data_IF_505262187089
#
_entry.id   IF_505262187089
#
_cell.length_a   1.000
_cell.length_b   1.000
_cell.length_c   1.000
_cell.angle_alpha   90.00
_cell.angle_beta   90.00
_cell.angle_gamma   90.00
#
_symmetry.space_group_name_H-M   'P 1'
#
loop_
_entity.id
_entity.type
_entity.pdbx_description
1 polymer ?
#
# COMPACT_ATOMS: atom_id res chain seq x y z
N UNK A 1 6.07 17.28 30.53
CA UNK A 1 5.40 17.03 29.34
C UNK A 1 4.02 17.74 29.46
N UNK A 2 4.38 18.79 28.78
CA UNK A 2 2.98 19.49 28.72
C UNK A 2 1.50 19.45 27.96
N UNK A 3 0.57 18.78 28.45
CA UNK A 3 -0.44 18.88 27.63
C UNK A 3 -1.19 19.86 27.09
N UNK A 4 -1.01 20.28 25.87
CA UNK A 4 -1.50 21.12 24.50
C UNK A 4 -2.60 21.17 25.06
N UNK A 5 -3.09 22.04 26.10
CA UNK A 5 -4.61 22.46 25.97
C UNK A 5 -5.53 22.32 24.50
N UNK A 6 -6.35 21.68 24.95
CA UNK A 6 -7.43 21.66 23.95
C UNK A 6 -8.07 23.14 23.87
N UNK A 7 -7.54 23.86 22.82
CA UNK A 7 -7.95 24.79 22.87
C UNK A 7 -9.90 25.06 22.21
N UNK A 8 -10.27 25.86 23.11
CA UNK A 8 -11.91 25.71 23.14
C UNK A 8 -11.98 26.34 21.51
N UNK A 9 -13.47 25.57 21.67
CA UNK A 9 -13.78 25.56 20.13
C UNK A 9 -14.60 27.22 19.56
N UNK A 10 -13.47 28.28 20.51
CA UNK A 10 -14.38 29.56 20.80
C UNK A 10 -13.04 30.24 19.56
N UNK A 11 -12.15 29.78 19.27
CA UNK A 11 -11.03 30.84 18.59
C UNK A 11 -11.46 31.27 17.17
N UNK A 12 -12.65 31.07 16.84
CA UNK A 12 -12.99 31.11 15.04
C UNK A 12 -13.88 32.39 15.01
N UNK A 13 -13.11 33.33 13.90
CA UNK A 13 -13.93 34.72 13.73
C UNK A 13 -13.78 34.91 12.42
N UNK A 14 -14.87 35.41 11.67
CA UNK A 14 -15.58 35.66 10.34
C UNK A 14 -15.01 37.12 9.91
N UNK A 15 -14.01 36.99 9.08
CA UNK A 15 -13.74 38.13 8.71
C UNK A 15 -14.85 39.35 8.15
N UNK A 16 -14.58 40.73 7.66
CA UNK A 16 -15.79 40.99 7.23
C UNK A 16 -15.86 40.45 5.43
N UNK A 17 -17.02 41.01 5.17
CA UNK A 17 -17.30 40.29 3.75
C UNK A 17 -17.21 41.06 2.97
N UNK A 18 -15.72 40.22 2.05
CA UNK A 18 -15.54 40.24 0.53
C UNK A 18 -16.24 40.06 -0.50
N UNK A 19 -16.12 40.79 -1.71
CA UNK A 19 -16.39 40.88 -3.27
C UNK A 19 -15.50 40.13 -3.73
N UNK A 20 -16.14 39.00 -4.39
CA UNK A 20 -15.32 37.99 -5.58
C UNK A 20 -15.83 39.28 -6.52
N UNK A 21 -14.52 38.74 -7.87
CA UNK A 21 -14.91 39.48 -9.10
C UNK A 21 -15.98 38.73 -9.56
N UNK A 22 -16.65 37.62 -9.44
CA UNK A 22 -17.21 36.95 -9.43
C UNK A 22 -19.16 37.57 -9.58
N UNK A 23 -18.92 38.58 -8.59
CA UNK A 23 -19.97 39.45 -8.06
C UNK A 23 -19.93 38.67 -6.67
N UNK A 24 -20.10 37.52 -5.88
CA UNK A 24 -20.29 37.24 -5.35
C UNK A 24 -19.80 37.66 -3.77
N UNK A 25 -20.73 37.76 -2.92
CA UNK A 25 -19.95 38.21 -1.56
C UNK A 25 -19.63 36.77 -0.75
N UNK A 26 -18.45 36.99 -0.47
CA UNK A 26 -17.51 35.89 0.39
C UNK A 26 -16.84 36.12 1.63
N UNK A 27 -17.11 34.92 2.72
CA UNK A 27 -16.82 35.58 4.08
C UNK A 27 -15.67 34.61 4.27
N UNK A 28 -14.22 34.96 5.02
CA UNK A 28 -13.44 33.98 5.57
C UNK A 28 -13.44 33.71 7.07
N UNK A 29 -13.39 32.57 7.42
CA UNK A 29 -13.38 31.98 8.29
C UNK A 29 -11.54 31.97 8.54
N UNK A 30 -11.19 32.79 9.64
CA UNK A 30 -9.89 32.78 10.43
C UNK A 30 -9.52 32.45 11.92
N UNK A 31 -8.93 31.80 12.20
CA UNK A 31 -8.53 31.28 13.17
C UNK A 31 -7.82 32.70 14.27
N UNK A 32 -8.75 33.22 15.12
CA UNK A 32 -8.37 34.03 16.05
C UNK A 32 -6.63 34.24 16.70
N UNK A 33 -6.29 33.08 17.15
CA UNK A 33 -5.11 32.93 17.81
C UNK A 33 -4.09 33.43 16.84
N UNK A 34 -4.40 32.97 15.11
CA UNK A 34 -2.98 32.92 14.12
C UNK A 34 -3.14 33.98 12.72
N UNK A 35 -4.34 34.60 13.21
CA UNK A 35 -5.41 35.33 11.75
C UNK A 35 -5.12 34.10 10.71
N UNK A 36 -5.41 33.25 10.76
CA UNK A 36 -4.70 32.53 9.46
C UNK A 36 -6.18 31.87 8.86
N UNK A 37 -6.76 32.17 7.30
CA UNK A 37 -7.28 32.23 7.12
C UNK A 37 -7.66 30.40 7.05
N UNK A 38 -8.91 30.17 7.13
CA UNK A 38 -8.96 28.63 7.24
C UNK A 38 -10.17 27.93 6.16
N UNK A 39 -11.05 28.74 5.67
CA UNK A 39 -11.64 28.42 4.62
C UNK A 39 -12.63 29.93 3.83
N UNK A 40 -12.78 29.88 2.86
CA UNK A 40 -13.59 30.94 2.18
C UNK A 40 -15.42 29.98 1.74
N UNK A 41 -16.10 30.80 2.66
CA UNK A 41 -17.95 30.61 2.60
C UNK A 41 -17.90 31.55 1.57
N UNK A 42 -18.83 31.52 0.23
CA UNK A 42 -19.69 32.14 -0.15
C UNK A 42 -21.20 31.99 0.21
N UNK A 43 -21.13 33.55 0.26
CA UNK A 43 -22.56 33.97 0.81
C UNK A 43 -23.31 33.96 -0.14
N UNK A 44 -24.63 32.71 -0.21
CA UNK A 44 -25.91 32.08 -1.33
C UNK A 44 -27.33 32.74 0.17
N UNK A 45 -28.24 33.10 -1.22
CA UNK A 45 -29.59 32.83 -0.76
C UNK A 45 -29.52 31.74 0.54
N UNK A 46 -29.14 30.70 -0.25
CA UNK A 46 -29.64 29.59 0.59
C UNK A 46 -28.67 28.94 1.30
N UNK A 47 -27.53 29.44 2.01
CA UNK A 47 -26.80 29.33 3.15
C UNK A 47 -28.00 30.49 3.86
N UNK A 48 -27.79 31.64 3.21
CA UNK A 48 -28.22 32.87 4.43
C UNK A 48 -29.48 33.20 3.68
N UNK A 49 -30.60 32.39 4.45
CA UNK A 49 -32.10 32.52 3.28
C UNK A 49 -32.67 34.44 4.08
N UNK A 50 -33.59 34.78 3.22
CA UNK A 50 -34.39 35.74 4.01
C UNK A 50 -35.16 35.73 5.02
N UNK A 51 -34.76 36.53 6.24
CA UNK A 51 -35.17 36.24 7.58
C UNK A 51 -36.41 37.22 7.46
N UNK A 52 -37.20 36.70 8.28
CA UNK A 52 -38.99 37.27 8.29
C UNK A 52 -39.53 37.62 9.83
N UNK A 53 -39.54 38.33 10.14
CA UNK A 53 -40.88 38.30 11.06
C UNK A 53 -41.99 37.75 11.33
N UNK A 54 -41.90 37.46 12.69
CA UNK A 54 -43.81 36.93 12.78
C UNK A 54 -44.91 37.35 12.24
N UNK A 55 -44.93 39.12 11.75
CA UNK A 55 -45.73 39.78 10.55
C UNK A 55 -45.41 39.73 9.03
N UNK A 56 -44.30 38.52 8.67
CA UNK A 56 -44.01 38.08 7.20
C UNK A 56 -43.14 39.49 6.73
N UNK A 57 -42.57 40.39 7.88
CA UNK A 57 -41.94 41.61 7.11
C UNK A 57 -40.81 41.02 6.91
N UNK A 58 -39.76 41.03 5.66
CA UNK A 58 -38.02 40.70 6.17
C UNK A 58 -37.22 41.58 6.71
N UNK A 59 -37.15 41.23 7.84
CA UNK A 59 -35.88 41.69 8.84
C UNK A 59 -34.66 41.73 8.29
N UNK A 60 -34.05 40.93 7.60
CA UNK A 60 -32.79 40.62 7.19
C UNK A 60 -32.68 39.60 5.34
N UNK A 61 -32.26 40.24 4.68
CA UNK A 61 -31.99 39.99 3.56
C UNK A 61 -30.48 39.96 2.69
N UNK A 62 -29.87 39.14 2.02
CA UNK A 62 -28.34 39.35 1.58
C UNK A 62 -28.54 40.38 0.57
N UNK A 63 -28.14 41.43 0.55
CA UNK A 63 -27.67 42.47 -0.34
C UNK A 63 -27.87 42.05 -1.80
N UNK A 64 -28.75 42.86 -2.40
CA UNK A 64 -28.40 42.58 -4.44
C UNK A 64 -27.69 43.43 -4.71
N UNK A 65 -27.63 44.49 -4.34
CA UNK A 65 -26.76 45.66 -4.33
C UNK A 65 -25.58 45.23 -4.47
N UNK A 66 -24.35 45.64 -5.72
CA UNK A 66 -23.46 45.43 -5.30
C UNK A 66 -22.41 46.38 -5.10
N UNK A 67 -22.76 47.39 -4.46
CA UNK A 67 -22.16 48.66 -3.51
C UNK A 67 -22.37 48.49 -2.50
N UNK A 68 -23.17 47.48 -1.95
CA UNK A 68 -23.80 47.30 -0.04
C UNK A 68 -23.10 46.31 0.27
N UNK A 69 -21.75 46.58 1.19
CA UNK A 69 -21.39 44.77 1.70
C UNK A 69 -22.78 44.56 2.67
N UNK A 70 -22.81 43.25 3.11
CA UNK A 70 -23.72 43.00 3.97
C UNK A 70 -23.17 42.75 5.30
N UNK A 71 -23.98 43.06 6.31
CA UNK A 71 -23.57 42.89 8.09
C UNK A 71 -24.15 41.83 8.33
N UNK A 72 -23.23 41.31 8.85
CA UNK A 72 -23.71 39.98 9.42
C UNK A 72 -23.88 39.74 10.99
N UNK A 73 -25.25 39.59 11.24
CA UNK A 73 -25.51 39.70 12.70
C UNK A 73 -24.79 38.15 13.12
N UNK A 74 -25.78 38.20 14.48
CA UNK A 74 -24.99 36.84 15.19
C UNK A 74 -25.50 35.56 15.05
N UNK A 75 -26.98 35.78 14.46
CA UNK A 75 -27.75 34.72 13.54
C UNK A 75 -26.92 34.09 12.22
N UNK A 76 -26.82 35.11 11.34
CA UNK A 76 -26.16 34.82 10.13
C UNK A 76 -24.55 34.20 10.30
N UNK A 77 -23.99 34.56 11.38
CA UNK A 77 -22.53 34.14 11.47
C UNK A 77 -22.39 32.92 12.18
N UNK A 78 -23.91 32.48 12.80
CA UNK A 78 -23.88 31.42 13.21
C UNK A 78 -23.95 30.05 12.31
N UNK A 79 -25.12 30.62 10.83
CA UNK A 79 -25.52 30.10 9.96
C UNK A 79 -23.96 29.44 9.18
N UNK A 80 -22.91 30.61 8.50
CA UNK A 80 -21.83 30.87 8.74
C UNK A 80 -20.86 29.38 8.98
N UNK A 81 -20.77 29.61 10.01
CA UNK A 81 -19.90 28.39 10.79
C UNK A 81 -20.53 27.20 11.25
N UNK A 82 -21.88 26.83 10.93
CA UNK A 82 -22.80 25.39 10.63
C UNK A 82 -22.15 25.18 9.36
N UNK A 83 -21.78 26.09 8.36
CA UNK A 83 -22.04 25.72 6.98
C UNK A 83 -20.38 25.04 7.08
N UNK A 84 -19.44 26.01 7.70
CA UNK A 84 -17.41 25.76 7.92
C UNK A 84 -17.89 24.49 8.23
N UNK A 85 -18.53 24.02 9.47
CA UNK A 85 -17.88 22.62 10.18
C UNK A 85 -19.00 21.57 9.45
N UNK A 86 -19.78 21.74 8.17
CA UNK A 86 -20.31 20.75 7.57
C UNK A 86 -19.46 20.53 6.62
N UNK A 87 -18.74 21.60 5.50
CA UNK A 87 -17.69 21.32 4.45
C UNK A 87 -16.25 20.95 5.55
N UNK A 88 -16.06 21.28 6.25
CA UNK A 88 -14.79 20.21 6.97
C UNK A 88 -15.13 18.79 7.87
N UNK A 89 -16.21 18.01 7.65
CA UNK A 89 -16.51 17.19 8.04
C UNK A 89 -16.45 16.53 6.67
N UNK A 90 -17.22 17.06 6.41
CA UNK A 90 -17.10 16.55 4.21
C UNK A 90 -16.18 16.29 4.08
N UNK A 91 -15.46 17.07 3.74
CA UNK A 91 -13.75 16.92 3.31
C UNK A 91 -12.73 16.15 4.11
N UNK A 92 -13.06 16.23 5.70
CA UNK A 92 -12.53 14.65 6.43
C UNK A 92 -13.13 13.50 5.97
N UNK A 93 -14.13 13.05 5.61
CA UNK A 93 -15.14 11.82 5.12
C UNK A 93 -14.19 11.58 3.89
N UNK A 94 -14.53 12.99 3.09
CA UNK A 94 -13.27 12.20 1.50
C UNK A 94 -12.04 12.01 1.53
N UNK A 95 -11.11 12.81 2.32
CA UNK A 95 -10.05 11.96 2.80
C UNK A 95 -9.67 10.57 3.16
N UNK A 96 -10.90 10.80 3.97
CA UNK A 96 -11.01 9.32 4.67
C UNK A 96 -11.00 8.20 3.72
N UNK A 97 -12.35 8.46 2.81
CA UNK A 97 -12.33 7.36 1.80
C UNK A 97 -11.26 7.52 0.71
N UNK A 98 -10.83 8.84 0.60
CA UNK A 98 -9.54 8.56 -0.68
C UNK A 98 -8.16 7.35 0.05
N UNK A 99 -7.75 7.95 1.49
CA UNK A 99 -7.02 7.20 2.15
C UNK A 99 -6.99 5.35 2.08
N UNK A 100 -8.75 5.10 2.57
CA UNK A 100 -8.76 3.74 2.21
C UNK A 100 -8.97 3.07 0.56
N UNK A 101 -9.09 3.87 -0.42
CA UNK A 101 -9.10 3.59 -1.70
C UNK A 101 -7.42 3.00 -2.15
N UNK A 102 -6.47 4.37 -1.42
CA UNK A 102 -4.93 3.90 -1.61
C UNK A 102 -4.44 3.31 -1.13
N UNK A 103 -4.91 2.82 0.43
CA UNK A 103 -4.35 1.38 1.03
C UNK A 103 -5.13 0.02 0.36
N UNK A 104 -5.87 0.06 -0.34
CA UNK A 104 -6.85 -1.25 -1.02
C UNK A 104 -5.39 -1.51 -1.72
N UNK A 105 -5.40 -0.79 -2.79
CA UNK A 105 -4.46 -0.42 -3.89
C UNK A 105 -3.02 -0.66 -3.98
N UNK A 106 -2.41 -0.35 -2.66
CA UNK A 106 -1.19 -0.91 -2.17
C UNK A 106 -1.02 -2.14 -1.67
N UNK A 107 -2.14 -2.63 -0.93
CA UNK A 107 -2.44 -3.97 -0.76
C UNK A 107 -2.35 -4.96 -2.38
N UNK A 108 -3.22 -4.62 -2.93
CA UNK A 108 -3.42 -4.90 -4.62
C UNK A 108 -2.10 -5.31 -5.54
N UNK A 109 -1.43 -3.68 -4.76
CA UNK A 109 0.19 -3.80 -5.59
C UNK A 109 1.50 -4.92 -5.01
N UNK A 110 1.01 -4.56 -3.45
CA UNK A 110 2.32 -5.84 -3.16
C UNK A 110 1.84 -7.30 -3.19
N UNK A 111 -0.04 -7.75 -3.01
CA UNK A 111 0.12 -8.94 -4.04
C UNK A 111 0.51 -9.30 -5.28
N UNK A 112 0.30 -8.53 -5.98
CA UNK A 112 0.91 -8.82 -7.31
C UNK A 112 2.05 -8.54 -7.67
N UNK A 113 3.44 -7.30 -6.78
CA UNK A 113 4.49 -7.99 -6.88
C UNK A 113 5.05 -9.94 -6.11
N UNK A 114 4.22 -9.59 -5.32
CA UNK A 114 4.61 -11.01 -4.18
C UNK A 114 4.55 -12.30 -5.19
N UNK A 115 3.26 -11.83 -5.79
CA UNK A 115 2.41 -13.52 -7.02
C UNK A 115 4.20 -13.40 -8.41
N UNK A 116 4.28 -12.29 -8.63
CA UNK A 116 5.18 -11.94 -9.75
C UNK A 116 6.53 -13.11 -9.03
N UNK A 117 6.93 -12.67 -7.99
CA UNK A 117 8.43 -12.85 -7.43
C UNK A 117 8.06 -14.74 -7.30
N UNK A 118 7.13 -15.00 -6.68
CA UNK A 118 6.58 -16.66 -6.86
C UNK A 118 6.84 -16.93 -8.01
N UNK A 119 6.18 -16.60 -9.55
CA UNK A 119 6.10 -17.48 -10.28
C UNK A 119 7.87 -17.09 -11.01
N UNK A 120 8.74 -16.23 -11.04
CA UNK A 120 9.60 -15.92 -10.93
C UNK A 120 10.98 -17.28 -10.11
N UNK A 121 10.61 -17.34 -9.36
CA UNK A 121 10.98 -18.60 -8.19
C UNK A 121 10.67 -19.89 -8.39
N UNK A 122 9.61 -20.14 -8.89
CA UNK A 122 8.91 -21.30 -9.53
C UNK A 122 9.47 -21.99 -10.95
N UNK A 123 9.50 -21.03 -11.84
CA UNK A 123 10.17 -20.95 -12.76
C UNK A 123 11.56 -21.08 -12.81
N UNK A 124 12.30 -21.06 -11.63
CA UNK A 124 13.82 -20.98 -11.75
C UNK A 124 14.18 -22.58 -11.19
N UNK A 125 12.97 -22.76 -9.99
CA UNK A 125 13.68 -24.09 -9.53
C UNK A 125 13.36 -25.07 -10.61
N UNK A 126 12.48 -25.11 -11.68
CA UNK A 126 11.78 -25.46 -12.48
C UNK A 126 12.93 -26.14 -13.64
N UNK A 127 13.66 -24.64 -13.74
CA UNK A 127 14.93 -24.72 -14.63
C UNK A 127 16.15 -25.42 -14.35
N UNK A 128 16.37 -25.37 -12.99
CA UNK A 128 17.24 -26.31 -12.52
C UNK A 128 17.20 -27.42 -11.87
N UNK A 129 15.56 -28.07 -12.03
CA UNK A 129 15.48 -29.39 -11.99
C UNK A 129 15.54 -29.73 -13.22
N UNK A 130 15.21 -29.49 -14.02
CA UNK A 130 15.86 -29.95 -15.87
C UNK A 130 17.34 -29.59 -15.87
N UNK A 131 17.98 -29.03 -15.44
CA UNK A 131 19.56 -28.90 -15.67
C UNK A 131 20.09 -30.30 -14.88
N UNK A 132 19.61 -30.53 -13.58
CA UNK A 132 19.86 -31.49 -12.84
C UNK A 132 19.79 -32.81 -13.25
N UNK A 133 18.40 -32.53 -14.27
CA UNK A 133 17.83 -34.08 -14.58
C UNK A 133 18.81 -34.46 -15.47
N UNK A 134 18.90 -33.56 -16.63
CA UNK A 134 20.25 -33.83 -17.53
C UNK A 134 21.63 -34.26 -17.49
N UNK A 135 21.90 -33.32 -16.53
CA UNK A 135 22.97 -33.69 -15.91
C UNK A 135 23.31 -35.34 -15.19
N UNK A 136 22.28 -35.83 -14.73
CA UNK A 136 22.35 -37.49 -13.70
C UNK A 136 21.75 -37.98 -14.90
N UNK A 137 21.18 -37.26 -16.68
CA UNK A 137 21.17 -38.52 -17.42
C UNK A 137 22.15 -39.12 -18.81
N UNK A 138 23.29 -37.46 -18.33
CA UNK A 138 24.55 -37.85 -19.18
C UNK A 138 25.42 -38.55 -18.14
N UNK A 139 25.63 -38.52 -17.27
CA UNK A 139 26.24 -39.16 -16.27
C UNK A 139 26.15 -40.33 -16.35
N UNK A 140 24.89 -41.05 -16.45
CA UNK A 140 24.20 -42.54 -16.46
C UNK A 140 24.50 -43.18 -17.58
N UNK A 141 24.46 -42.14 -18.29
CA UNK A 141 24.90 -42.26 -20.30
C UNK A 141 25.99 -42.84 -20.53
N UNK A 142 27.54 -42.25 -19.72
CA UNK A 142 28.41 -42.00 -19.64
C UNK A 142 28.88 -42.98 -18.88
N UNK A 143 28.73 -43.19 -17.63
CA UNK A 143 29.16 -44.81 -16.88
C UNK A 143 29.16 -45.78 -18.06
N UNK A 144 30.22 -46.41 -17.89
CA UNK A 144 29.88 -47.61 -18.52
C UNK A 144 29.73 -48.78 -17.96
N UNK A 145 28.87 -49.34 -18.99
CA UNK A 145 27.80 -50.19 -17.91
C UNK A 145 28.39 -51.16 -17.10
N UNK A 146 28.03 -50.21 -15.78
CA UNK A 146 29.19 -51.13 -14.63
C UNK A 146 28.01 -52.24 -14.24
N UNK A 147 28.26 -53.06 -14.77
CA UNK A 147 27.66 -54.54 -14.50
C UNK A 147 27.60 -54.14 -12.97
N UNK A 148 26.00 -54.35 -12.75
CA UNK A 148 25.71 -54.26 -10.86
C UNK A 148 27.05 -54.72 -10.23
N UNK A 149 27.86 -54.48 -9.71
CA UNK A 149 29.38 -54.70 -8.99
C UNK A 149 28.55 -56.16 -8.26
N UNK A 150 28.20 -57.17 -8.65
CA UNK A 150 27.92 -58.61 -7.63
C UNK A 150 28.43 -57.97 -6.74
N UNK A 151 27.67 -58.04 -5.43
CA UNK A 151 27.41 -57.30 -4.10
C UNK A 151 28.27 -58.19 -3.62
N UNK A 152 29.45 -58.45 -3.55
CA UNK A 152 30.47 -59.39 -2.97
C UNK A 152 29.80 -59.71 -1.52
N UNK A 153 29.39 -60.86 -1.31
CA UNK A 153 28.58 -60.84 0.41
C UNK A 153 29.64 -60.56 1.20
N UNK A 154 29.62 -59.42 1.86
CA UNK A 154 30.61 -58.79 2.86
C UNK A 154 31.36 -60.07 3.34
N UNK A 155 32.62 -59.64 3.07
CA UNK A 155 33.45 -60.64 4.00
C UNK A 155 33.20 -61.73 5.74
N UNK A 156 32.52 -62.42 5.65
CA UNK A 156 31.96 -62.60 6.56
C UNK A 156 32.77 -62.61 7.47
N UNK A 157 32.73 -61.67 8.53
CA UNK A 157 33.69 -61.40 9.79
C UNK A 157 33.16 -62.67 10.58
N UNK A 158 33.91 -63.61 10.50
CA UNK A 158 33.85 -64.62 12.00
C UNK A 158 34.33 -63.80 12.83
N UNK A 159 32.86 -63.15 13.64
CA UNK A 159 33.13 -62.47 15.16
C UNK A 159 32.95 -63.32 15.80
N UNK A 160 34.06 -64.81 16.09
CA UNK A 160 33.85 -65.35 17.07
C UNK A 160 34.05 -64.64 18.37
N UNK A 161 33.64 -63.73 18.77
CA UNK A 161 34.00 -63.16 20.17
C UNK A 161 32.97 -63.96 20.86
N UNK A 162 33.31 -64.85 21.92
CA UNK A 162 32.73 -65.75 22.83
C UNK A 162 32.59 -64.71 23.92
N UNK A 163 31.33 -64.65 24.56
CA UNK A 163 31.07 -63.68 26.23
C UNK A 163 31.02 -62.33 26.16
N UNK A 164 29.91 -62.06 25.90
CA UNK A 164 29.25 -62.00 27.07
C UNK A 164 28.95 -60.71 27.59
N UNK A 165 27.97 -59.81 27.68
CA UNK A 165 27.43 -58.94 28.69
C UNK A 165 26.31 -58.13 28.12
N UNK A 166 25.12 -58.77 28.89
CA UNK A 166 23.75 -57.84 28.87
C UNK A 166 23.94 -56.16 28.92
N UNK A 167 23.14 -55.37 28.15
CA UNK A 167 22.66 -54.63 28.69
C UNK A 167 21.30 -54.08 27.41
N UNK A 168 19.76 -54.52 27.94
CA UNK A 168 18.74 -54.48 27.59
C UNK A 168 18.51 -52.80 28.10
N UNK A 169 18.01 -51.96 27.48
CA UNK A 169 17.57 -50.76 27.67
C UNK A 169 16.36 -50.46 26.45
N UNK A 170 15.80 -50.93 27.07
CA UNK A 170 13.87 -50.70 26.43
C UNK A 170 14.42 -49.04 26.24
N UNK A 171 13.79 -48.07 24.83
CA UNK A 171 13.30 -46.92 24.38
C UNK A 171 12.48 -47.14 23.71
N UNK A 172 11.24 -47.65 23.95
CA UNK A 172 9.92 -47.79 23.65
C UNK A 172 9.50 -46.12 24.08
N UNK A 173 9.99 -45.01 23.10
CA UNK A 173 9.86 -43.85 23.59
C UNK A 173 8.40 -43.83 22.38
N UNK A 174 7.71 -44.12 22.53
CA UNK A 174 6.15 -43.72 22.46
C UNK A 174 5.87 -42.44 21.97
N UNK A 175 5.52 -42.63 20.81
CA UNK A 175 4.86 -41.12 19.89
C UNK A 175 3.85 -41.82 19.12
N UNK A 176 3.01 -42.43 19.70
CA UNK A 176 1.70 -42.90 18.72
C UNK A 176 1.00 -41.35 19.26
N UNK A 177 0.85 -40.34 18.31
CA UNK A 177 -0.05 -39.07 18.16
C UNK A 177 -1.64 -39.37 17.89
N UNK A 178 -1.85 -39.70 19.23
CA UNK A 178 -2.59 -39.74 19.48
C UNK A 178 -4.15 -38.74 19.16
N UNK A 179 -4.73 -38.65 17.67
CA UNK A 179 -5.95 -37.87 17.28
C UNK A 179 -6.84 -38.20 18.42
N UNK A 180 -6.91 -37.37 19.13
CA UNK A 180 -8.40 -36.88 19.95
C UNK A 180 -8.88 -36.05 19.48
N UNK A 181 -9.85 -36.34 19.46
CA UNK A 181 -11.28 -35.28 19.55
C UNK A 181 -11.55 -34.42 20.79
N UNK A 182 -10.64 -33.15 20.78
CA UNK A 182 -10.93 -32.45 21.63
C UNK A 182 -12.29 -30.87 21.42
N UNK A 183 -13.22 -31.52 21.55
CA UNK A 183 -14.15 -30.06 21.66
C UNK A 183 -13.67 -29.45 22.65
N UNK A 184 -13.25 -28.59 22.32
CA UNK A 184 -12.72 -27.31 23.35
C UNK A 184 -13.54 -26.61 22.97
N UNK A 185 -14.69 -25.93 23.72
CA UNK A 185 -14.95 -24.57 24.48
C UNK A 185 -14.19 -23.82 24.18
N UNK A 186 -15.13 -22.70 23.29
CA UNK A 186 -13.98 -21.63 22.68
C UNK A 186 -14.62 -20.73 23.71
N UNK A 187 -14.52 -20.97 24.89
CA UNK A 187 -14.72 -20.14 26.32
C UNK A 187 -13.79 -19.61 26.80
N UNK A 188 -12.77 -18.08 26.46
CA UNK A 188 -11.79 -17.79 27.76
C UNK A 188 -10.13 -17.81 26.89
N UNK A 189 -10.22 -16.71 26.37
CA UNK A 189 -8.28 -16.60 26.20
C UNK A 189 -8.50 -15.58 26.87
N UNK A 190 -7.36 -15.43 27.93
CA UNK A 190 -6.89 -14.14 29.11
C UNK A 190 -6.26 -13.58 28.29
N UNK A 191 -6.07 -12.53 28.19
CA UNK A 191 -5.72 -11.14 27.82
C UNK A 191 -4.03 -11.13 27.25
N UNK A 192 -3.73 -11.32 26.27
CA UNK A 192 -2.38 -10.68 25.65
C UNK A 192 -1.93 -9.55 25.25
N UNK A 193 -1.30 -9.03 26.24
CA UNK A 193 -0.90 -7.95 25.92
C UNK A 193 0.01 -7.54 24.70
N UNK A 194 -0.68 -6.91 23.07
CA UNK A 194 -0.12 -6.61 22.76
C UNK A 194 -0.17 -4.84 22.77
N UNK A 195 0.94 -4.02 23.13
CA UNK A 195 1.14 -2.65 23.06
C UNK A 195 1.23 -2.80 21.23
N UNK A 196 0.20 -1.99 20.99
CA UNK A 196 -0.34 -1.82 19.61
C UNK A 196 -0.34 -0.48 19.38
N UNK A 197 0.23 0.29 19.82
CA UNK A 197 0.44 1.92 19.97
C UNK A 197 -0.56 2.22 18.41
N UNK A 198 -1.90 2.78 18.85
CA UNK A 198 -2.47 2.98 17.65
C UNK A 198 -3.73 3.35 17.48
N UNK A 199 -4.09 3.89 19.04
CA UNK A 199 -5.10 4.90 19.47
C UNK A 199 -5.48 5.67 18.45
N UNK A 200 -6.68 5.69 17.09
CA UNK A 200 -7.45 6.23 16.11
C UNK A 200 -8.28 6.11 17.36
N UNK A 201 -8.54 7.16 18.77
CA UNK A 201 -9.54 7.33 19.25
C UNK A 201 -10.12 8.13 18.49
N UNK A 202 -11.57 7.12 17.81
CA UNK A 202 -13.03 7.28 17.23
C UNK A 202 -13.32 8.35 18.25
N UNK A 203 -13.88 9.63 18.41
CA UNK A 203 -14.71 10.52 19.34
C UNK A 203 -15.53 10.68 18.13
N UNK A 204 -16.46 8.67 18.75
CA UNK A 204 -18.17 8.51 18.39
C UNK A 204 -18.39 9.85 19.51
N UNK A 205 -18.72 10.95 19.08
CA UNK A 205 -20.01 12.02 19.49
C UNK A 205 -21.32 11.26 19.63
N UNK A 206 -21.48 10.51 20.69
CA UNK A 206 -22.87 10.02 20.70
C UNK A 206 -24.20 11.66 20.49
N UNK A 207 -24.33 11.05 19.50
CA UNK A 207 -25.78 11.94 18.75
C UNK A 207 -27.20 10.85 19.44
N UNK A 208 -26.89 11.50 20.77
CA UNK A 208 -28.40 11.26 21.96
C UNK A 208 -29.68 12.25 20.68
N UNK A 209 -30.11 11.20 19.75
CA UNK A 209 -31.01 11.70 18.80
C UNK A 209 -32.12 10.46 19.27
N UNK A 210 -32.99 11.32 20.81
CA UNK A 210 -34.11 10.48 20.55
C UNK A 210 -35.22 10.45 19.55
N UNK A 211 -35.15 9.18 18.84
CA UNK A 211 -36.28 8.84 17.81
C UNK A 211 -38.27 8.71 18.32
N UNK A 212 -39.04 9.95 18.01
CA UNK A 212 -40.17 9.31 19.12
C UNK A 212 -40.91 8.63 18.03
N UNK A 213 -41.38 7.73 18.86
CA UNK A 213 -41.92 6.25 18.80
C UNK A 213 -43.34 6.77 18.62
N UNK A 214 -43.99 6.45 17.24
CA UNK A 214 -45.48 6.32 16.63
C UNK A 214 -45.23 5.94 15.27
N UNK A 215 -46.10 5.35 14.83
CA UNK A 215 -46.18 4.29 13.47
C UNK A 215 -45.87 2.48 13.60
N UNK A 216 -46.03 2.28 14.77
CA UNK A 216 -46.66 0.78 14.22
C UNK A 216 -48.70 1.28 14.12
N UNK A 217 -48.82 1.11 12.87
CA UNK A 217 -50.52 0.25 12.49
C UNK A 217 -50.89 0.67 10.97
N UNK A 218 -50.67 -0.35 10.51
CA UNK A 218 -52.07 -0.08 9.26
C UNK A 218 -51.60 -1.06 7.91
N UNK A 219 -51.87 -2.53 8.62
CA UNK A 219 -53.10 -3.48 7.21
C UNK A 219 -52.22 -4.05 6.38
N UNK A 220 -51.99 -5.31 6.50
CA UNK A 220 -51.71 -6.20 5.09
C UNK A 220 -52.98 -5.89 4.21
N UNK A 221 -52.50 -6.09 2.84
CA UNK A 221 -53.38 -6.31 2.00
C UNK A 221 -52.59 -6.64 0.76
N UNK A 222 -53.51 -7.87 0.17
CA UNK A 222 -52.68 -8.32 -0.95
C UNK A 222 -52.77 -7.92 -2.36
N UNK A 223 -51.84 -7.80 -3.12
CA UNK A 223 -52.09 -7.21 -5.01
C UNK A 223 -51.09 -8.07 -5.52
N UNK A 224 -51.22 -9.04 -6.04
CA UNK A 224 -50.13 -9.45 -7.07
C UNK A 224 -50.75 -8.22 -8.16
N UNK A 225 -49.10 -7.99 -8.97
CA UNK A 225 -49.02 -7.05 -9.91
C UNK A 225 -48.00 -7.82 -10.50
N UNK A 226 -48.44 -8.25 -11.94
CA UNK A 226 -47.47 -8.55 -13.29
C UNK A 226 -46.15 -7.94 -13.30
N UNK A 227 -45.55 -8.22 -13.70
CA UNK A 227 -44.24 -7.49 -13.96
C UNK A 227 -43.95 -8.04 -15.57
N UNK A 228 -43.98 -6.53 -16.03
CA UNK A 228 -43.95 -6.44 -17.64
C UNK A 228 -43.35 -5.08 -17.86
N UNK A 229 -42.07 -4.40 -18.47
CA UNK A 229 -41.39 -3.89 -19.26
C UNK A 229 -40.75 -2.56 -18.21
N UNK A 230 -39.62 -2.85 -18.21
CA UNK A 230 -38.61 -1.47 -17.93
C UNK A 230 -37.50 -2.24 -19.64
N UNK A 231 -37.76 -1.69 -20.30
CA UNK A 231 -36.69 -1.45 -21.30
C UNK A 231 -35.31 -0.64 -21.07
N UNK A 232 -34.48 -1.65 -20.54
CA UNK A 232 -33.44 -1.09 -20.79
C UNK A 232 -32.83 -0.78 -22.04
N UNK A 233 -32.81 0.65 -22.38
CA UNK A 233 -31.49 0.71 -23.67
C UNK A 233 -30.44 -0.17 -23.70
N UNK A 234 -30.39 -0.56 -24.90
CA UNK A 234 -28.85 -1.13 -24.85
C UNK A 234 -27.86 -0.29 -25.22
N UNK A 235 -26.97 -0.62 -23.87
CA UNK A 235 -25.44 0.76 -24.31
C UNK A 235 -24.63 0.12 -25.39
N UNK A 236 -24.78 1.05 -26.49
CA UNK A 236 -23.47 0.76 -27.43
C UNK A 236 -22.27 0.17 -27.31
N UNK A 237 -22.07 -1.12 -26.88
CA UNK A 237 -21.27 -1.90 -26.89
C UNK A 237 -20.16 -1.22 -28.06
N UNK A 238 -19.36 -0.80 -27.96
CA UNK A 238 -18.23 -0.71 -28.85
C UNK A 238 -17.51 -1.78 -29.43
N UNK A 239 -16.31 -1.93 -30.23
CA UNK A 239 -16.44 -2.92 -31.00
C UNK A 239 -15.02 -3.86 -30.09
N UNK A 240 -15.57 -5.13 -29.68
CA UNK A 240 -14.86 -5.92 -28.89
C UNK A 240 -13.14 -5.85 -29.40
N UNK A 241 -12.62 -6.18 -27.78
CA UNK A 241 -11.10 -5.85 -28.13
C UNK A 241 -10.72 -7.10 -29.35
N UNK A 242 -11.60 -8.10 -29.76
CA UNK A 242 -10.68 -9.11 -30.54
C UNK A 242 -11.42 -8.61 -32.23
N UNK A 243 -12.49 -7.55 -32.46
CA UNK A 243 -12.68 -6.91 -33.34
C UNK A 243 -11.63 -5.54 -34.04
N UNK A 244 -11.20 -4.96 -32.51
CA UNK A 244 -9.83 -4.15 -32.62
C UNK A 244 -8.83 -5.14 -32.41
N UNK A 245 -8.02 -6.15 -32.41
CA UNK A 245 -6.80 -6.83 -32.90
C UNK A 245 -7.23 -7.36 -33.96
N UNK A 246 -8.13 -7.84 -34.43
CA UNK A 246 -8.28 -7.94 -35.96
C UNK A 246 -8.09 -6.94 -36.72
N UNK A 247 -8.71 -5.34 -36.44
CA UNK A 247 -8.28 -4.73 -37.25
C UNK A 247 -6.56 -4.54 -37.81
N UNK A 248 -5.96 -4.42 -36.45
CA UNK A 248 -5.07 -4.01 -36.53
C UNK A 248 -3.85 -5.40 -37.41
N UNK A 249 -4.62 -6.35 -36.69
CA UNK A 249 -3.75 -7.47 -37.79
C UNK A 249 -3.80 -7.62 -39.23
N UNK A 250 -4.45 -7.04 -39.51
CA UNK A 250 -4.77 -6.77 -41.40
C UNK A 250 -3.85 -5.77 -42.03
N UNK A 251 -3.19 -4.88 -41.53
CA UNK A 251 -3.04 -3.72 -41.99
C UNK A 251 -1.23 -3.94 -41.66
N UNK A 252 -0.88 -5.04 -41.27
CA UNK A 252 1.09 -5.36 -41.47
C UNK A 252 1.38 -6.45 -42.09
N UNK A 253 1.92 -6.41 -43.21
CA UNK A 253 2.38 -7.31 -43.97
C UNK A 253 3.41 -8.55 -43.32
N UNK A 254 2.54 -9.76 -43.57
CA UNK A 254 3.53 -10.95 -42.98
C UNK A 254 5.13 -10.71 -42.69
N UNK A 255 5.47 -10.48 -43.25
CA UNK A 255 7.21 -9.94 -43.45
C UNK A 255 7.45 -9.19 -42.18
N UNK A 256 6.91 -7.97 -41.74
CA UNK A 256 7.41 -7.00 -41.08
C UNK A 256 6.27 -7.84 -39.22
N UNK A 257 5.17 -8.57 -39.49
CA UNK A 257 5.09 -9.73 -38.31
C UNK A 257 6.33 -10.19 -37.60
N UNK A 258 7.18 -10.99 -38.16
CA UNK A 258 8.40 -11.42 -37.79
C UNK A 258 9.69 -10.73 -37.82
N UNK A 259 9.44 -9.30 -38.26
CA UNK A 259 10.35 -8.48 -37.60
C UNK A 259 9.99 -7.79 -36.07
N UNK A 260 8.27 -7.86 -36.02
CA UNK A 260 7.93 -6.95 -34.78
C UNK A 260 8.09 -7.79 -33.51
N UNK A 261 7.66 -8.94 -34.01
CA UNK A 261 8.19 -9.97 -33.15
C UNK A 261 9.04 -10.44 -32.64
N UNK A 262 9.97 -10.22 -32.92
CA UNK A 262 11.92 -10.46 -33.11
C UNK A 262 12.14 -9.30 -32.08
N UNK A 263 12.14 -7.92 -32.64
CA UNK A 263 12.13 -6.51 -31.86
C UNK A 263 10.98 -6.74 -30.73
N UNK A 264 10.22 -7.26 -30.37
CA UNK A 264 9.57 -7.19 -29.08
C UNK A 264 10.17 -7.95 -28.45
N UNK A 265 10.60 -9.35 -28.83
CA UNK A 265 11.31 -10.37 -27.87
C UNK A 265 12.64 -10.10 -27.48
N UNK A 266 13.28 -9.39 -28.06
CA UNK A 266 14.69 -8.22 -28.22
C UNK A 266 14.44 -7.14 -27.18
N UNK A 267 13.16 -6.13 -27.38
CA UNK A 267 13.22 -5.36 -26.48
C UNK A 267 12.13 -5.97 -24.73
N UNK A 268 12.11 -6.90 -25.06
CA UNK A 268 11.49 -7.71 -23.65
C UNK A 268 13.03 -8.35 -23.21
N UNK A 269 13.63 -8.67 -23.70
CA UNK A 269 15.39 -9.58 -22.57
C UNK A 269 16.25 -8.25 -22.42
N UNK A 270 15.82 -7.50 -22.99
CA UNK A 270 16.69 -5.88 -22.50
C UNK A 270 16.29 -5.08 -21.60
N UNK A 271 14.48 -5.37 -21.53
CA UNK A 271 13.93 -5.03 -20.54
C UNK A 271 14.29 -5.66 -19.22
N UNK A 272 14.23 -6.88 -19.15
CA UNK A 272 14.31 -8.15 -18.06
C UNK A 272 15.88 -8.16 -17.75
N UNK A 273 16.86 -7.46 -18.79
CA UNK A 273 18.47 -7.83 -18.30
C UNK A 273 18.46 -6.33 -17.57
N UNK A 274 17.77 -4.92 -18.04
CA UNK A 274 17.78 -3.78 -17.03
C UNK A 274 17.28 -3.69 -15.70
N UNK A 275 15.57 -4.21 -15.53
CA UNK A 275 15.14 -5.07 -14.22
C UNK A 275 15.92 -5.86 -13.48
N UNK A 276 17.06 -7.11 -14.12
CA UNK A 276 17.64 -7.61 -13.30
C UNK A 276 19.06 -7.22 -13.02
N UNK A 277 19.87 -6.49 -13.44
CA UNK A 277 20.71 -5.39 -13.13
C UNK A 277 20.76 -4.28 -12.10
N UNK A 278 19.19 -3.72 -12.27
CA UNK A 278 18.46 -2.65 -11.42
C UNK A 278 18.61 -3.95 -9.87
N UNK A 279 18.22 -4.58 -10.14
CA UNK A 279 18.06 -5.44 -9.12
C UNK A 279 18.91 -5.99 -8.21
N UNK A 280 19.62 -6.49 -8.57
CA UNK A 280 21.03 -6.37 -8.38
C UNK A 280 22.19 -5.83 -7.46
N UNK A 281 21.83 -4.54 -8.47
CA UNK A 281 22.44 -3.38 -8.00
C UNK A 281 21.57 -2.83 -6.69
N UNK A 282 20.03 -2.69 -6.38
CA UNK A 282 19.27 -2.10 -5.40
C UNK A 282 19.72 -3.22 -4.28
N UNK A 283 19.85 -5.00 -4.24
CA UNK A 283 20.53 -5.98 -3.25
C UNK A 283 21.55 -5.42 -2.92
N UNK A 284 22.33 -5.27 -3.62
CA UNK A 284 23.81 -4.97 -3.11
C UNK A 284 24.05 -3.72 -2.63
N UNK A 285 23.80 -2.49 -2.67
CA UNK A 285 23.45 -1.45 -2.15
C UNK A 285 22.72 -1.63 -0.70
N UNK A 286 21.53 -2.71 -0.07
CA UNK A 286 20.85 -2.52 0.50
C UNK A 286 21.47 -3.90 1.91
N UNK A 287 22.63 -4.95 1.33
CA UNK A 287 23.46 -5.71 1.79
C UNK A 287 24.90 -4.57 2.34
N UNK A 288 25.42 -3.68 1.60
CA UNK A 288 26.30 -2.96 2.03
C UNK A 288 25.74 -2.03 2.72
N UNK A 289 24.86 -1.27 3.08
CA UNK A 289 23.54 -0.82 4.36
C UNK A 289 23.53 -1.27 5.34
N UNK A 290 23.21 -2.79 5.12
CA UNK A 290 22.91 -3.77 6.43
C UNK A 290 24.43 -3.83 7.16
N UNK A 291 25.14 -3.93 6.04
CA UNK A 291 27.00 -4.20 6.75
C UNK A 291 27.14 -2.88 7.23
N UNK A 292 27.24 -1.74 6.88
CA UNK A 292 27.19 -0.90 7.48
C UNK A 292 26.43 -0.55 8.81
N UNK A 293 25.24 -1.00 9.35
CA UNK A 293 24.49 -0.71 10.51
C UNK A 293 25.28 -1.87 11.74
N UNK A 294 25.46 -2.87 10.66
CA UNK A 294 25.67 -3.74 11.72
C UNK A 294 27.18 -3.55 12.77
N UNK A 295 28.41 -2.50 12.06
CA UNK A 295 29.40 -2.24 12.45
C UNK A 295 29.44 -0.78 13.13
N UNK A 296 28.07 -0.45 13.81
CA UNK A 296 27.86 0.83 14.67
C UNK A 296 27.45 0.40 16.38
N UNK A 297 27.51 -1.06 16.50
CA UNK A 297 27.73 -1.56 17.88
C UNK A 297 28.91 -1.94 18.34
N UNK A 298 29.74 -1.33 18.32
CA UNK A 298 31.27 -0.73 19.28
C UNK A 298 31.40 0.59 19.49
N UNK A 299 30.99 0.89 20.48
CA UNK A 299 30.68 2.06 21.78
C UNK A 299 32.15 1.74 22.21
N UNK A 300 32.79 1.03 22.19
CA UNK A 300 34.08 1.05 22.98
C UNK A 300 35.60 1.47 22.19
N UNK A 301 35.72 1.66 21.12
CA UNK A 301 36.27 2.15 20.19
C UNK A 301 36.78 3.46 20.38
N UNK A 302 35.32 4.13 19.97
CA UNK A 302 35.40 5.85 20.22
C UNK A 302 35.78 6.15 21.45
N UNK A 303 36.26 5.76 22.75
CA UNK A 303 36.85 6.25 23.72
C UNK A 303 38.33 6.14 23.57
N UNK A 304 38.87 5.15 22.80
CA UNK A 304 40.94 5.89 22.50
C UNK A 304 41.35 6.11 21.78
N UNK A 305 40.61 7.26 21.08
CA UNK A 305 41.07 7.95 19.68
C UNK A 305 40.43 9.67 20.01
N UNK A 306 40.13 9.71 21.26
CA UNK A 306 40.24 11.44 22.10
C UNK A 306 41.54 12.01 22.74
N UNK A 307 42.60 11.76 21.74
CA UNK A 307 43.82 12.21 21.99
C UNK A 307 45.15 12.18 20.92
N UNK A 308 44.86 12.30 19.77
CA UNK A 308 45.99 12.06 19.18
C UNK A 308 45.25 13.33 17.90
N UNK A 309 46.66 14.35 17.32
CA UNK A 309 46.37 15.40 16.07
C UNK A 309 46.07 15.47 15.09
N UNK A 310 45.29 15.66 14.58
CA UNK A 310 44.50 15.69 12.97
C UNK A 310 46.57 16.25 12.10
N UNK A 311 46.42 15.21 11.27
CA UNK A 311 47.10 14.37 9.99
C UNK A 311 47.69 13.41 9.92
N UNK A 312 46.93 12.77 9.28
CA UNK A 312 47.10 11.33 8.47
C UNK A 312 45.95 10.55 8.03
N UNK A 313 45.22 11.20 6.84
CA UNK A 313 44.10 10.61 6.14
C UNK A 313 45.34 9.08 5.33
N UNK A 314 44.95 8.02 5.22
CA UNK A 314 46.23 7.09 4.33
C UNK A 314 45.60 6.86 2.81
N UNK A 315 46.57 7.28 1.93
CA UNK A 315 46.08 7.04 0.30
C UNK A 315 45.65 5.95 -0.54
N UNK A 316 44.85 4.75 0.49
CA UNK A 316 44.12 3.68 0.09
C UNK A 316 42.93 3.86 -0.10
N UNK A 317 42.19 5.12 0.17
CA UNK A 317 40.42 4.97 -0.60
C UNK A 317 41.30 5.69 -2.07
N UNK A 318 42.14 6.62 -2.62
CA UNK A 318 42.06 6.39 -4.15
C UNK A 318 42.55 5.67 -4.91
N UNK A 319 42.64 4.54 -4.58
CA UNK A 319 43.16 3.44 -5.60
C UNK A 319 41.43 2.68 -6.24
N UNK A 320 40.74 2.65 -5.41
CA UNK A 320 39.07 1.86 -5.66
C UNK A 320 38.13 2.42 -6.82
N UNK A 321 38.60 4.35 -6.84
CA UNK A 321 37.81 4.69 -7.64
C UNK A 321 38.39 5.41 -8.68
N UNK A 322 39.42 5.67 -9.39
CA UNK A 322 39.75 5.34 -10.48
C UNK A 322 39.78 4.52 -11.59
N UNK A 323 39.95 3.78 -11.82
CA UNK A 323 39.56 2.88 -12.95
C UNK A 323 38.26 2.86 -13.93
N UNK A 324 37.32 2.92 -13.01
CA UNK A 324 35.81 3.45 -13.32
C UNK A 324 35.09 4.72 -14.22
N UNK A 325 36.28 5.64 -14.15
CA UNK A 325 36.28 7.14 -14.38
C UNK A 325 37.04 7.22 -15.70
N UNK A 326 37.95 6.49 -15.24
CA UNK A 326 39.08 6.62 -16.90
C UNK A 326 38.09 5.54 -18.39
N UNK A 327 37.35 4.62 -17.75
CA UNK A 327 36.82 4.06 -18.86
C UNK A 327 35.80 4.27 -19.44
N UNK A 328 34.98 5.02 -18.88
CA UNK A 328 33.64 6.48 -19.74
C UNK A 328 34.19 7.38 -20.46
N UNK A 329 35.47 7.86 -19.83
CA UNK A 329 35.91 8.99 -20.52
C UNK A 329 36.12 8.84 -21.98
N UNK A 330 36.84 7.46 -22.32
CA UNK A 330 37.05 6.77 -23.80
C UNK A 330 36.20 6.16 -24.71
N UNK A 331 35.30 6.78 -24.32
CA UNK A 331 34.06 6.11 -24.90
C UNK A 331 33.08 7.40 -25.51
N UNK A 332 33.52 8.88 -25.58
CA UNK A 332 32.93 9.76 -25.97
C UNK A 332 33.95 10.43 -26.52
N UNK A 333 34.66 9.92 -27.59
CA UNK A 333 35.67 10.04 -28.65
C UNK A 333 34.49 9.96 -30.39
N UNK A 334 34.02 11.58 -30.65
CA UNK A 334 33.77 11.38 -31.96
C UNK A 334 34.96 11.03 -33.29
N UNK A 335 34.65 9.87 -33.88
CA UNK A 335 35.29 9.56 -35.21
C UNK A 335 34.76 10.47 -36.35
N UNK A 336 36.27 11.38 -36.71
CA UNK A 336 36.26 12.65 -37.53
C UNK A 336 36.09 11.55 -39.14
#
# INVERSE_FOLDING_TARGET
MGRAACGSSTDLELSEPRRLSTGHWVVDVKRVSDERRMAEITLTAALLPPRTNAKGKVVWSLPTDKDVAPRLGLHEQRAVFADYRKQRKEKKDANRALAQVRKRDDVKREKAERWGARTIQSAWRATLARQRYRHAVAYTRTLPSAQPREWFPAPAEDVSSPDGTVCRQDSEASSATQRSHREEDFSRIPGGILDGDGGDEGDEEDDDQAAPQSWLAATSSMRTRSVDDNAVRPVDNGPSLATLVASIGQAVPEDDKRRWVSSWKLATVERLDEAWTSHRLHCSRQRLCRWSAADHSSWSLRRALRGAPSLALPRALRAIWWPELALQASRAAPLQ
#
